data_IF_961481994340
#
_entry.id   IF_961481994340
#
_cell.length_a   1.000
_cell.length_b   1.000
_cell.length_c   1.000
_cell.angle_alpha   90.00
_cell.angle_beta   90.00
_cell.angle_gamma   90.00
#
_symmetry.space_group_name_H-M   'P 1'
#
loop_
_entity.id
_entity.type
_entity.pdbx_description
1 polymer ?
#
# COMPACT_ATOMS: atom_id res chain seq x y z
N UNK A 1 -18.54 -3.56 -15.92
CA UNK A 1 -17.93 -3.21 -14.60
C UNK A 1 -18.06 -2.43 -13.74
N UNK A 2 -18.58 -3.37 -12.30
CA UNK A 2 -18.85 -3.02 -11.33
C UNK A 2 -17.85 -1.98 -10.09
N UNK A 3 -17.87 -0.78 -10.95
CA UNK A 3 -16.80 -0.36 -9.84
C UNK A 3 -16.71 -0.54 -8.41
N UNK A 4 -15.65 -0.49 -7.93
CA UNK A 4 -15.31 -0.76 -6.59
C UNK A 4 -16.19 0.64 -5.63
N UNK A 5 -17.08 0.32 -5.03
CA UNK A 5 -18.02 1.92 -4.47
C UNK A 5 -17.25 1.90 -3.58
N UNK A 6 -16.07 3.22 -3.38
CA UNK A 6 -15.38 3.70 -2.16
C UNK A 6 -16.53 4.45 -1.66
N UNK A 7 -16.65 3.80 0.04
CA UNK A 7 -18.05 4.93 0.78
C UNK A 7 -16.93 5.35 1.89
N UNK A 8 -16.87 6.71 2.18
CA UNK A 8 -15.71 7.43 2.76
C UNK A 8 -16.72 7.89 3.97
N UNK A 9 -16.49 7.46 5.24
CA UNK A 9 -16.85 7.20 6.60
C UNK A 9 -16.53 8.70 7.25
N UNK A 10 -16.56 9.77 7.11
CA UNK A 10 -16.23 10.90 8.55
C UNK A 10 -16.91 10.92 9.99
N UNK A 11 -15.95 10.67 10.52
CA UNK A 11 -16.31 10.83 11.87
C UNK A 11 -15.65 11.98 12.56
N UNK A 12 -16.73 12.48 13.81
CA UNK A 12 -16.13 13.96 14.26
C UNK A 12 -15.15 13.38 15.43
N UNK A 13 -14.08 13.96 15.77
CA UNK A 13 -13.14 13.21 16.62
C UNK A 13 -13.95 13.82 18.17
N UNK A 14 -13.82 12.61 19.03
CA UNK A 14 -13.83 13.74 20.58
C UNK A 14 -14.06 14.95 20.55
N UNK A 15 -14.80 15.81 21.63
CA UNK A 15 -14.08 17.28 21.79
C UNK A 15 -12.69 17.12 22.34
N UNK A 16 -12.43 15.77 23.04
CA UNK A 16 -11.07 15.54 23.99
C UNK A 16 -10.59 14.69 23.37
N UNK A 17 -9.73 14.86 21.94
CA UNK A 17 -8.92 14.17 21.67
C UNK A 17 -7.47 15.30 22.31
N UNK A 18 -6.53 14.62 22.84
CA UNK A 18 -5.59 15.29 23.57
C UNK A 18 -4.85 15.69 22.57
N UNK A 19 -4.01 16.64 22.71
CA UNK A 19 -3.53 17.64 21.74
C UNK A 19 -2.32 17.06 21.02
N UNK A 20 -1.65 16.02 21.60
CA UNK A 20 -0.44 15.12 21.16
C UNK A 20 -1.15 13.70 20.85
N UNK A 21 -2.21 13.99 20.55
CA UNK A 21 -2.68 12.51 20.01
C UNK A 21 -3.04 12.83 18.42
N UNK A 22 -2.24 12.06 17.03
CA UNK A 22 -2.10 12.22 15.89
C UNK A 22 -3.58 10.96 15.58
N UNK A 23 -4.06 11.73 14.81
CA UNK A 23 -5.22 10.96 13.86
C UNK A 23 -5.17 10.06 12.40
N UNK A 24 -4.90 8.87 12.46
CA UNK A 24 -4.32 8.29 11.24
C UNK A 24 -6.08 7.59 10.56
N UNK A 25 -5.91 7.35 9.21
CA UNK A 25 -6.76 6.76 8.77
C UNK A 25 -6.45 5.15 8.77
N UNK A 26 -8.06 4.76 9.59
CA UNK A 26 -7.97 3.23 9.52
C UNK A 26 -8.95 2.67 8.44
N UNK A 27 -8.63 1.35 7.91
CA UNK A 27 -8.96 0.74 6.79
C UNK A 27 -9.73 -0.34 7.61
N UNK A 28 -11.05 -0.81 6.81
CA UNK A 28 -10.88 -2.20 7.12
C UNK A 28 -12.20 -2.72 5.34
N UNK A 29 -12.03 -4.12 5.29
CA UNK A 29 -12.24 -4.77 4.46
C UNK A 29 -13.54 -4.79 4.39
N UNK A 30 -14.16 -4.81 5.67
CA UNK A 30 -16.04 -4.46 5.55
C UNK A 30 -16.49 -3.83 6.92
N UNK A 31 -17.87 -3.17 6.79
CA UNK A 31 -18.01 -2.14 7.98
C UNK A 31 -17.60 -3.23 9.57
N UNK A 32 -17.65 -4.31 9.49
CA UNK A 32 -17.76 -4.75 10.49
C UNK A 32 -16.37 -5.54 10.82
N UNK A 33 -15.21 -5.48 9.86
CA UNK A 33 -14.00 -6.11 10.06
C UNK A 33 -13.09 -5.23 11.22
N UNK A 34 -12.46 -5.87 11.48
CA UNK A 34 -11.24 -5.67 12.51
C UNK A 34 -10.48 -4.35 12.38
N UNK A 35 -10.37 -3.07 12.26
CA UNK A 35 -9.76 -2.09 11.94
C UNK A 35 -8.03 -2.10 11.40
N UNK A 36 -7.44 -1.88 10.84
CA UNK A 36 -6.34 -1.89 10.20
C UNK A 36 -5.85 -0.32 10.13
N UNK A 37 -4.64 -0.43 10.17
CA UNK A 37 -4.06 1.17 9.91
C UNK A 37 -2.64 0.48 8.96
N UNK A 38 -2.78 1.57 7.71
CA UNK A 38 -1.76 0.84 6.72
C UNK A 38 -0.69 1.96 7.08
N UNK A 39 0.52 1.15 6.66
CA UNK A 39 2.15 1.51 6.67
C UNK A 39 2.12 2.36 5.47
N UNK A 40 3.39 2.79 5.51
CA UNK A 40 4.31 3.20 4.23
C UNK A 40 4.84 2.09 3.06
N UNK A 41 4.52 0.66 3.67
CA UNK A 41 4.69 -0.15 2.91
C UNK A 41 3.79 -0.64 1.87
N UNK A 42 4.77 -1.60 0.46
CA UNK A 42 3.70 -1.96 -0.16
C UNK A 42 4.09 -3.15 -0.67
N UNK A 43 3.45 -4.21 -0.95
CA UNK A 43 3.62 -5.78 -1.42
C UNK A 43 3.82 -5.49 -2.48
N UNK A 44 4.33 -5.84 -3.69
CA UNK A 44 4.35 -6.52 -5.05
C UNK A 44 4.77 -7.08 -5.21
N UNK A 45 4.31 -8.16 -6.01
CA UNK A 45 4.42 -9.61 -6.58
C UNK A 45 3.95 -9.60 -8.12
N UNK A 46 5.21 -10.16 -9.01
CA UNK A 46 5.01 -10.02 -10.39
C UNK A 46 4.93 -11.84 -10.55
N UNK A 47 4.43 -11.96 -11.96
CA UNK A 47 4.30 -13.20 -12.35
C UNK A 47 5.69 -14.23 -12.25
N UNK A 48 5.81 -15.44 -11.72
CA UNK A 48 6.68 -16.21 -10.66
C UNK A 48 8.08 -16.22 -11.71
N UNK A 49 8.36 -16.34 -12.78
CA UNK A 49 9.68 -15.95 -13.83
C UNK A 49 10.04 -14.53 -14.42
N UNK A 50 9.31 -13.77 -13.74
CA UNK A 50 9.95 -11.72 -13.85
C UNK A 50 10.29 -11.59 -12.34
N UNK A 51 11.78 -11.29 -12.49
CA UNK A 51 12.19 -11.10 -11.62
C UNK A 51 12.23 -9.48 -11.57
N UNK A 52 12.05 -9.05 -9.82
CA UNK A 52 11.69 -7.44 -9.53
C UNK A 52 12.32 -6.53 -9.94
N UNK A 53 13.55 -6.99 -10.24
CA UNK A 53 14.80 -5.77 -11.17
C UNK A 53 14.74 -5.76 -12.42
N UNK A 54 14.04 -6.58 -13.05
CA UNK A 54 13.29 -6.42 -14.46
C UNK A 54 12.13 -5.11 -14.81
N UNK A 55 11.46 -4.61 -13.55
CA UNK A 55 10.65 -3.83 -13.58
C UNK A 55 11.08 -2.58 -12.34
N UNK A 56 12.29 -2.61 -12.20
CA UNK A 56 12.58 -1.61 -11.43
C UNK A 56 13.00 0.03 -11.16
N UNK A 57 12.99 0.34 -13.12
CA UNK A 57 13.08 1.79 -13.49
C UNK A 57 11.48 2.19 -13.08
N UNK A 58 10.90 1.19 -13.72
CA UNK A 58 8.86 1.66 -13.54
C UNK A 58 8.66 1.78 -12.49
N UNK A 59 9.40 1.05 -11.58
CA UNK A 59 9.04 1.39 -9.61
C UNK A 59 9.43 2.22 -9.33
N UNK A 60 10.86 2.85 -9.76
CA UNK A 60 11.53 4.63 -9.61
C UNK A 60 10.80 5.51 -10.33
N UNK A 61 10.44 4.94 -11.31
CA UNK A 61 9.40 6.73 -12.00
C UNK A 61 8.27 6.83 -11.18
N UNK A 62 8.01 5.65 -10.60
CA UNK A 62 6.27 6.13 -9.44
C UNK A 62 6.93 6.77 -8.54
N UNK A 63 8.18 7.27 -8.20
CA UNK A 63 9.24 7.70 -6.55
C UNK A 63 8.49 6.81 -6.21
N UNK A 64 9.33 5.59 -6.11
CA UNK A 64 8.87 4.22 -5.21
C UNK A 64 10.36 3.43 -5.09
N UNK A 65 10.75 3.09 -3.76
CA UNK A 65 12.15 2.13 -4.27
C UNK A 65 11.63 1.43 -3.33
N UNK A 66 12.42 -0.15 -3.80
CA UNK A 66 12.47 -1.66 -3.54
C UNK A 66 13.23 -1.33 -2.06
N UNK A 67 12.43 -1.95 -0.84
CA UNK A 67 13.05 -1.93 0.18
C UNK A 67 13.63 -3.25 0.25
N UNK A 68 12.73 -4.33 0.08
CA UNK A 68 13.74 -5.84 0.50
C UNK A 68 12.97 -6.88 -0.72
N UNK A 69 13.61 -7.38 -0.93
CA UNK A 69 13.09 -8.58 -2.13
C UNK A 69 13.63 -10.01 -1.02
N UNK A 70 12.47 -10.46 -0.98
CA UNK A 70 12.89 -12.49 -0.10
C UNK A 70 13.39 -12.89 -0.99
N UNK A 71 14.31 -13.65 -0.24
CA UNK A 71 16.33 -14.35 -1.39
C UNK A 71 15.05 -15.71 -1.80
N UNK A 72 13.95 -16.12 -1.07
CA UNK A 72 13.25 -17.14 -1.77
C UNK A 72 11.85 -16.86 -3.24
N UNK A 73 11.98 -15.21 -3.26
CA UNK A 73 10.69 -15.24 -3.97
C UNK A 73 11.36 -13.54 -4.57
N UNK A 74 12.27 -14.06 -6.03
CA UNK A 74 12.72 -12.61 -6.39
C UNK A 74 12.39 -11.72 -7.01
N UNK A 75 10.68 -12.98 -7.69
CA UNK A 75 9.72 -12.12 -8.36
C UNK A 75 8.75 -11.21 -7.43
N UNK A 76 9.00 -10.72 -5.82
CA UNK A 76 8.59 -10.11 -5.24
C UNK A 76 9.09 -9.41 -4.50
N UNK A 77 8.79 -7.86 -4.00
CA UNK A 77 9.27 -7.16 -3.00
C UNK A 77 8.59 -6.27 -2.07
N UNK A 78 8.75 -5.99 -1.06
CA UNK A 78 8.38 -4.64 -0.46
C UNK A 78 9.13 -3.30 -0.96
N UNK A 79 8.28 -2.53 -1.24
CA UNK A 79 8.21 -1.18 -1.55
C UNK A 79 7.99 -0.30 -0.74
N UNK A 80 8.90 1.02 -1.18
CA UNK A 80 8.15 2.35 -0.17
C UNK A 80 8.38 3.50 -1.07
N UNK A 81 7.58 4.17 -0.71
CA UNK A 81 7.56 5.92 -1.35
C UNK A 81 8.86 6.48 -0.80
N UNK A 82 9.59 7.17 -2.07
CA UNK A 82 10.40 7.78 -1.57
C UNK A 82 10.46 9.49 -0.39
N UNK A 83 8.88 9.62 0.04
CA UNK A 83 8.63 10.90 0.50
C UNK A 83 8.44 9.93 1.83
N UNK A 84 8.57 9.20 2.29
CA UNK A 84 8.34 8.63 3.31
C UNK A 84 6.76 8.75 3.97
N UNK A 85 5.66 8.91 2.91
CA UNK A 85 4.34 8.91 3.53
C UNK A 85 3.19 8.29 2.84
N UNK A 86 2.33 7.89 3.89
CA UNK A 86 1.47 6.52 3.54
C UNK A 86 0.38 7.26 1.95
N UNK A 87 0.03 8.53 2.26
CA UNK A 87 -1.12 9.12 1.26
C UNK A 87 -0.20 8.63 -0.06
N UNK A 88 1.08 9.06 0.08
CA UNK A 88 1.72 8.84 -1.72
C UNK A 88 1.98 7.33 -1.75
N UNK A 89 2.15 6.46 -0.72
CA UNK A 89 2.27 4.57 -1.19
C UNK A 89 0.73 4.55 -1.98
N UNK A 90 -0.60 5.20 -1.41
CA UNK A 90 -1.68 4.37 -1.17
C UNK A 90 -2.41 4.75 -2.88
N UNK A 91 -1.60 6.27 -2.93
CA UNK A 91 -1.86 6.58 -4.06
C UNK A 91 -1.08 6.09 -5.47
N UNK A 92 -0.03 5.24 -5.64
CA UNK A 92 0.81 4.45 -6.35
C UNK A 92 -0.10 2.93 -6.89
N UNK A 93 -0.68 2.51 -5.93
CA UNK A 93 -1.61 1.13 -5.99
C UNK A 93 -2.42 1.18 -7.52
N UNK A 94 -3.02 1.66 -7.89
CA UNK A 94 -3.20 1.36 -9.26
C UNK A 94 -2.26 1.77 -10.38
N UNK A 95 -1.43 2.06 -10.19
CA UNK A 95 0.00 2.39 -11.23
C UNK A 95 0.65 1.00 -11.20
N UNK A 96 0.83 0.79 -10.00
CA UNK A 96 1.67 -0.45 -10.16
C UNK A 96 0.57 -1.73 -10.33
N UNK A 97 -0.34 -1.63 -10.12
CA UNK A 97 -1.20 -2.23 -10.87
C UNK A 97 -1.10 -3.00 -12.52
N UNK A 98 -1.13 -1.46 -12.80
CA UNK A 98 -0.52 -1.24 -14.55
C UNK A 98 0.11 -1.34 -14.85
N UNK A 99 1.21 -1.76 -14.36
CA UNK A 99 2.77 -2.94 -14.88
C UNK A 99 2.60 -4.12 -15.01
N UNK A 100 3.47 -4.10 -15.93
CA UNK A 100 3.57 -5.61 -16.68
C UNK A 100 3.73 -6.24 -16.15
N UNK A 101 3.28 -7.83 -16.04
CA UNK A 101 3.27 -8.93 -15.44
C UNK A 101 3.28 -8.84 -13.89
N UNK A 102 2.37 -7.81 -13.43
CA UNK A 102 2.10 -7.56 -12.25
C UNK A 102 0.85 -8.83 -11.90
N UNK A 103 1.14 -9.48 -10.76
CA UNK A 103 0.60 -10.45 -10.23
C UNK A 103 -0.76 -9.98 -8.77
N UNK A 104 0.50 -8.99 -8.17
CA UNK A 104 -0.37 -9.00 -6.84
C UNK A 104 -0.14 -7.36 -6.48
N UNK A 105 -0.54 -6.69 -6.07
CA UNK A 105 -0.08 -5.13 -5.29
C UNK A 105 -1.09 -5.22 -3.95
N UNK A 106 -0.77 -5.09 -2.88
CA UNK A 106 -1.27 -4.57 -2.05
C UNK A 106 -0.43 -3.47 -0.23
N UNK A 107 -1.09 -2.85 -0.14
CA UNK A 107 -0.98 -2.44 0.77
C UNK A 107 -0.38 -3.32 2.59
N UNK A 108 0.93 -2.58 3.00
CA UNK A 108 0.75 -3.87 4.75
C UNK A 108 -0.02 -2.54 5.43
N UNK A 109 -0.57 -4.00 6.33
CA UNK A 109 -1.78 -3.00 7.13
C UNK A 109 -1.36 -3.62 8.27
N UNK A 110 -1.42 -2.73 9.54
CA UNK A 110 -1.17 -3.40 11.02
C UNK A 110 -2.42 -3.11 11.78
N UNK A 111 -2.32 -4.47 12.11
CA UNK A 111 -3.69 -5.10 13.29
C UNK A 111 -3.42 -4.89 14.60
N UNK A 112 -4.32 -4.70 15.67
CA UNK A 112 -3.66 -4.27 16.70
C UNK A 112 -4.13 -5.65 17.13
#
# INVERSE_FOLDING_TARGET
MAGDDVSILRGTPPPTVAADVELLPVYSTASNATPAVATTRIFLRLEDNTPIDSVRSNIEALDLRVDEIPAYAPHSAWLEPKSGRVDDALSKLDKLRALPRVANVEPQLLRP
#
